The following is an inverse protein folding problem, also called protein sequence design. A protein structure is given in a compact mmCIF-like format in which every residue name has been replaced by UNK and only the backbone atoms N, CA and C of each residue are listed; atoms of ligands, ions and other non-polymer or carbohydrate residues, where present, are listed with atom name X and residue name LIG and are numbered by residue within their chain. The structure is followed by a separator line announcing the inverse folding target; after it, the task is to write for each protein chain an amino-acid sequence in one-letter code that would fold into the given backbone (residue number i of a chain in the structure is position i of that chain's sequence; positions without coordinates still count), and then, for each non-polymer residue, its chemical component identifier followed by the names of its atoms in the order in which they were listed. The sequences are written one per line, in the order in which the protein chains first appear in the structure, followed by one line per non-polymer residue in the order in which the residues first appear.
data_IF_917338401941
#
_entry.id   IF_917338401941
#
_cell.length_a   1.000
_cell.length_b   1.000
_cell.length_c   1.000
_cell.angle_alpha   90.00
_cell.angle_beta   90.00
_cell.angle_gamma   90.00
#
_symmetry.space_group_name_H-M   'P 1'
#
loop_
_entity.id
_entity.type
_entity.pdbx_description
1 polymer ?
#
# COMPACT_ATOMS: atom_id res chain seq x y z
N UNK A 1 -24.08 35.84 31.05
CA UNK A 1 -23.04 34.85 31.03
C UNK A 1 -23.47 33.93 29.56
N UNK A 2 -22.40 34.22 28.73
CA UNK A 2 -22.47 33.52 27.19
C UNK A 2 -21.68 32.45 27.58
N UNK A 3 -21.84 30.83 27.84
CA UNK A 3 -21.03 29.68 27.64
C UNK A 3 -20.98 29.77 26.25
N UNK A 4 -19.85 29.80 25.91
CA UNK A 4 -18.77 29.26 24.99
C UNK A 4 -18.79 28.19 24.99
N UNK A 5 -19.67 26.87 24.29
CA UNK A 5 -19.33 25.90 24.10
C UNK A 5 -17.51 25.69 23.28
N UNK A 6 -16.66 24.62 23.81
CA UNK A 6 -15.58 24.63 23.24
C UNK A 6 -15.94 23.53 21.67
N UNK A 7 -15.65 24.66 20.54
CA UNK A 7 -15.58 23.90 19.00
C UNK A 7 -15.11 22.92 19.50
N UNK A 8 -14.59 21.68 19.48
CA UNK A 8 -13.98 20.24 19.19
C UNK A 8 -13.86 20.96 17.52
N UNK A 9 -12.41 20.82 17.16
CA UNK A 9 -11.90 20.33 15.84
C UNK A 9 -12.73 19.46 15.40
N UNK A 10 -13.88 19.53 14.32
CA UNK A 10 -14.11 17.80 13.63
C UNK A 10 -12.69 17.53 13.14
N UNK A 11 -12.50 16.16 13.39
CA UNK A 11 -11.03 16.04 12.92
C UNK A 11 -11.22 15.17 10.85
N UNK A 12 -12.48 14.94 10.70
CA UNK A 12 -12.90 14.38 9.29
C UNK A 12 -14.49 14.32 9.53
N UNK A 13 -14.90 14.78 8.29
CA UNK A 13 -16.28 14.41 7.90
C UNK A 13 -16.67 13.12 7.36
N UNK A 14 -15.59 12.89 6.72
CA UNK A 14 -15.72 11.91 5.39
C UNK A 14 -14.55 10.87 5.32
N UNK A 15 -14.85 9.77 4.69
CA UNK A 15 -13.47 8.72 4.81
C UNK A 15 -12.61 9.36 3.46
N UNK A 16 -12.58 10.35 2.59
CA UNK A 16 -12.04 11.20 2.21
C UNK A 16 -11.09 12.30 2.84
N UNK A 17 -11.42 13.02 3.33
CA UNK A 17 -11.00 13.79 4.54
C UNK A 17 -10.30 13.16 5.35
N UNK A 18 -10.51 11.71 5.50
CA UNK A 18 -9.32 10.78 6.49
C UNK A 18 -7.96 10.76 5.82
N UNK A 19 -8.22 10.14 4.21
CA UNK A 19 -7.50 9.45 3.28
C UNK A 19 -6.79 10.99 3.35
N UNK A 20 -7.39 12.39 3.21
CA UNK A 20 -6.11 13.39 2.75
C UNK A 20 -5.44 14.04 4.18
N UNK A 21 -6.26 13.82 4.87
CA UNK A 21 -5.53 13.50 6.39
C UNK A 21 -4.43 13.10 6.35
N UNK A 22 -4.66 11.82 6.32
CA UNK A 22 -3.25 10.67 6.60
C UNK A 22 -2.33 11.11 5.76
N UNK A 23 -2.48 11.52 4.27
CA UNK A 23 -1.43 11.93 3.19
C UNK A 23 -0.74 12.89 3.94
N UNK A 24 -1.61 14.07 4.08
CA UNK A 24 -0.81 14.89 4.87
C UNK A 24 -0.15 15.07 5.80
N UNK A 25 -0.37 14.12 6.68
CA UNK A 25 0.37 13.43 8.42
C UNK A 25 1.77 12.61 7.52
N UNK A 26 1.95 11.83 6.30
CA UNK A 26 2.91 10.69 5.93
C UNK A 26 3.42 11.94 5.05
N UNK A 27 3.01 13.35 4.46
CA UNK A 27 3.67 14.20 3.47
C UNK A 27 4.62 15.13 4.73
N UNK A 28 3.77 14.99 5.67
CA UNK A 28 4.78 16.36 6.87
C UNK A 28 5.83 15.28 7.31
N UNK A 29 5.21 13.71 7.74
CA UNK A 29 6.59 12.87 8.22
C UNK A 29 7.55 13.05 7.20
N UNK A 30 7.31 12.49 6.04
CA UNK A 30 8.67 12.81 5.25
C UNK A 30 9.67 14.06 5.56
N UNK A 31 8.66 15.09 5.52
CA UNK A 31 9.43 16.50 4.96
C UNK A 31 10.07 16.37 7.01
N UNK A 32 9.85 16.16 7.47
CA UNK A 32 10.56 16.41 9.28
C UNK A 32 11.83 15.35 8.88
N UNK A 33 11.11 14.00 8.41
CA UNK A 33 12.65 12.85 7.97
C UNK A 33 13.49 13.28 7.51
N UNK A 34 13.24 14.11 5.92
CA UNK A 34 14.27 14.59 5.20
C UNK A 34 14.98 15.93 6.07
N UNK A 35 14.19 16.59 6.42
CA UNK A 35 15.32 17.88 7.46
C UNK A 35 16.44 17.54 8.35
N UNK A 36 15.44 15.91 9.18
CA UNK A 36 16.47 15.04 10.17
C UNK A 36 17.99 14.71 9.22
N UNK A 37 17.49 14.42 8.12
CA UNK A 37 18.72 13.82 6.88
C UNK A 37 19.44 14.81 7.35
N UNK A 38 19.15 15.65 6.38
CA UNK A 38 19.98 17.17 6.19
C UNK A 38 20.55 17.74 7.72
N UNK A 39 19.97 17.75 8.89
CA UNK A 39 20.69 18.03 9.68
C UNK A 39 22.01 17.22 9.97
N UNK A 40 21.64 15.72 10.01
CA UNK A 40 22.52 14.63 10.62
C UNK A 40 23.80 14.88 9.53
N UNK A 41 23.41 15.05 8.13
CA UNK A 41 24.40 15.39 7.10
C UNK A 41 25.37 16.16 7.65
N UNK A 42 24.39 17.55 7.82
CA UNK A 42 25.31 18.72 8.29
C UNK A 42 26.45 18.40 9.76
N UNK A 43 25.65 17.92 10.37
CA UNK A 43 26.31 17.28 11.96
C UNK A 43 27.50 16.75 11.80
N UNK A 44 27.45 15.55 10.94
CA UNK A 44 28.38 15.09 10.54
C UNK A 44 29.47 15.64 10.05
N UNK A 45 29.29 16.57 8.78
CA UNK A 45 30.56 17.49 8.42
C UNK A 45 31.22 18.67 9.06
N UNK A 46 30.49 19.38 10.22
CA UNK A 46 30.90 19.60 11.21
C UNK A 46 31.80 19.37 12.64
N UNK A 47 31.55 18.23 12.43
CA UNK A 47 32.25 17.29 13.48
C UNK A 47 33.77 16.69 12.46
N UNK A 48 33.85 17.03 11.26
CA UNK A 48 35.10 16.26 10.54
C UNK A 48 36.46 16.63 11.36
N UNK A 49 36.85 17.50 11.50
CA UNK A 49 38.00 18.52 12.47
C UNK A 49 38.06 17.42 13.40
N UNK A 50 37.32 16.56 14.23
CA UNK A 50 36.92 15.84 15.41
C UNK A 50 36.97 14.29 15.02
N UNK A 51 37.38 13.56 13.79
CA UNK A 51 37.35 12.37 13.22
C UNK A 51 38.60 11.95 13.38
N UNK A 52 38.70 10.90 13.79
CA UNK A 52 39.49 9.75 13.07
C UNK A 52 39.52 9.10 12.02
N UNK A 53 40.40 9.48 11.18
CA UNK A 53 40.00 8.78 9.91
C UNK A 53 41.48 8.44 9.64
N UNK A 54 41.51 6.78 8.92
CA UNK A 54 42.21 6.28 8.30
C UNK A 54 43.35 6.68 7.53
N UNK A 55 43.08 7.50 6.71
CA UNK A 55 43.71 8.54 5.56
C UNK A 55 43.39 10.05 5.25
N UNK A 56 44.15 11.23 5.30
CA UNK A 56 44.03 12.32 5.73
C UNK A 56 42.69 12.70 4.99
N UNK A 57 41.88 13.24 5.77
CA UNK A 57 40.29 13.56 4.79
C UNK A 57 40.72 15.12 4.58
N UNK A 58 40.18 15.22 3.26
CA UNK A 58 39.89 16.74 3.03
C UNK A 58 38.55 16.84 2.47
N UNK A 59 38.12 17.99 2.41
CA UNK A 59 36.65 18.72 1.23
C UNK A 59 36.58 17.98 0.23
N UNK A 60 37.74 17.46 -0.42
CA UNK A 60 37.58 17.03 -1.53
C UNK A 60 37.52 15.14 -1.58
N UNK A 61 37.43 14.92 -0.50
CA UNK A 61 37.36 13.73 -0.09
C UNK A 61 35.98 13.31 -1.01
N UNK A 62 35.76 11.86 -1.63
CA UNK A 62 34.49 11.95 -2.46
C UNK A 62 33.01 11.78 -1.30
N UNK A 63 33.89 11.17 0.08
CA UNK A 63 32.31 10.32 0.58
C UNK A 63 31.90 11.93 1.97
N UNK A 64 33.29 12.87 1.60
CA UNK A 64 32.94 14.75 2.51
C UNK A 64 31.74 15.07 1.66
N UNK A 65 31.97 14.74 -0.11
CA UNK A 65 31.19 15.79 -0.78
C UNK A 65 30.00 14.79 -1.24
N UNK A 66 30.11 13.74 -0.95
CA UNK A 66 28.81 12.93 -1.12
C UNK A 66 27.64 13.85 0.25
N UNK A 67 28.26 13.56 1.48
CA UNK A 67 27.65 13.83 2.39
C UNK A 67 26.83 15.27 2.37
N UNK A 68 27.46 16.22 1.55
CA UNK A 68 27.71 17.75 1.51
C UNK A 68 26.18 17.85 0.43
N UNK A 69 26.27 16.87 -0.38
CA UNK A 69 25.50 16.76 -1.66
C UNK A 69 23.99 16.16 -0.76
N UNK A 70 24.16 14.93 0.11
CA UNK A 70 23.00 14.66 0.73
C UNK A 70 22.63 15.47 1.89
N UNK A 71 23.24 16.62 2.07
CA UNK A 71 22.55 17.27 2.94
C UNK A 71 21.91 18.94 2.16
N UNK A 72 22.65 18.75 1.14
CA UNK A 72 22.12 19.64 0.52
C UNK A 72 20.75 18.98 -0.36
N UNK A 73 20.64 17.88 -0.85
CA UNK A 73 19.56 17.43 -1.21
C UNK A 73 18.59 17.13 -0.52
N UNK A 74 18.64 16.64 0.72
CA UNK A 74 17.39 16.47 2.01
C UNK A 74 17.09 17.48 2.26
N UNK A 75 17.43 18.99 2.22
CA UNK A 75 17.19 20.41 2.38
C UNK A 75 15.90 20.57 1.62
N UNK A 76 17.06 20.64 0.67
CA UNK A 76 15.39 20.79 -0.84
C UNK A 76 14.68 19.73 -0.72
N UNK A 77 14.91 18.60 -0.70
CA UNK A 77 13.30 17.61 -0.45
C UNK A 77 12.68 18.15 0.69
N UNK A 78 13.32 18.35 2.33
CA UNK A 78 12.44 18.97 3.40
C UNK A 78 11.24 20.47 3.12
N UNK A 79 11.82 21.29 1.89
CA UNK A 79 11.22 22.52 1.39
C UNK A 79 10.23 21.67 0.43
N UNK A 80 10.35 20.89 -0.56
CA UNK A 80 9.51 20.45 -1.75
C UNK A 80 9.39 18.96 -1.71
N UNK A 81 8.60 18.13 -0.36
CA UNK A 81 8.43 17.21 0.16
C UNK A 81 7.61 16.04 -1.15
N UNK A 82 6.58 16.95 -1.91
CA UNK A 82 5.27 16.30 -2.15
C UNK A 82 5.85 15.49 -3.32
N UNK A 83 6.80 15.96 -4.62
CA UNK A 83 7.18 15.54 -5.47
C UNK A 83 7.90 14.31 -5.35
N UNK A 84 9.33 14.19 -4.76
CA UNK A 84 9.78 12.97 -4.22
C UNK A 84 9.26 12.30 -3.26
N UNK A 85 8.24 12.49 -2.47
CA UNK A 85 7.49 11.29 -1.87
C UNK A 85 6.75 10.77 -2.25
N UNK A 86 5.80 11.20 -3.71
CA UNK A 86 5.02 10.98 -4.85
C UNK A 86 5.83 9.66 -5.46
N UNK A 87 6.76 10.11 -5.77
CA UNK A 87 7.78 9.63 -6.94
C UNK A 87 8.71 8.15 -5.71
N UNK A 88 8.86 8.04 -4.99
CA UNK A 88 9.33 7.31 -4.13
C UNK A 88 7.83 6.11 -4.00
N UNK A 89 6.85 6.67 -3.25
CA UNK A 89 5.86 5.93 -3.22
C UNK A 89 4.96 5.23 -4.68
N UNK A 90 5.41 5.81 -5.57
CA UNK A 90 5.14 5.60 -6.96
C UNK A 90 6.35 4.52 -7.45
N UNK A 91 7.34 4.41 -7.55
CA UNK A 91 8.76 3.89 -8.45
C UNK A 91 9.29 3.80 -7.33
N UNK A 92 9.08 2.16 -7.18
CA UNK A 92 10.50 1.43 -6.42
C UNK A 92 11.68 1.30 -6.31
N UNK A 93 11.92 1.33 -7.39
CA UNK A 93 13.10 1.81 -8.38
C UNK A 93 14.30 3.16 -7.34
N UNK A 94 13.31 4.05 -7.28
CA UNK A 94 14.09 5.15 -7.00
C UNK A 94 14.26 5.14 -5.42
N UNK A 95 13.93 3.89 -4.60
CA UNK A 95 13.99 3.90 -2.89
C UNK A 95 15.42 3.57 -3.28
N UNK A 96 16.04 3.16 -4.32
CA UNK A 96 17.65 2.82 -4.17
C UNK A 96 18.51 3.45 -4.49
N UNK A 97 18.27 4.54 -5.05
CA UNK A 97 18.88 5.89 -4.77
C UNK A 97 19.96 6.42 -3.52
N UNK A 98 18.98 6.40 -2.59
CA UNK A 98 18.97 6.58 -0.93
C UNK A 98 19.66 5.63 -0.45
N UNK A 99 19.46 4.23 -0.68
CA UNK A 99 20.35 3.17 0.27
C UNK A 99 21.88 2.87 -0.67
N UNK A 100 22.06 3.40 -1.92
CA UNK A 100 23.13 3.43 -2.83
C UNK A 100 24.06 4.54 -2.08
N UNK A 101 23.27 5.67 -1.96
CA UNK A 101 24.32 7.04 -1.38
C UNK A 101 24.26 6.49 0.41
N UNK A 102 23.34 5.98 0.86
CA UNK A 102 23.97 5.63 2.39
C UNK A 102 24.96 4.75 2.68
N UNK A 103 25.23 3.45 1.51
CA UNK A 103 25.98 2.48 1.17
C UNK A 103 27.67 3.14 1.20
N UNK A 104 27.29 4.02 -0.13
CA UNK A 104 28.67 4.98 0.08
C UNK A 104 29.65 5.91 0.70
N UNK A 105 28.24 6.28 1.37
CA UNK A 105 28.61 6.96 2.97
C UNK A 105 29.55 5.70 3.63
N UNK A 106 29.04 4.85 4.07
CA UNK A 106 30.08 4.10 4.95
C UNK A 106 31.44 2.95 3.86
N UNK A 107 31.15 3.10 2.57
CA UNK A 107 32.19 2.46 1.93
C UNK A 107 33.58 3.76 1.69
N UNK A 108 34.22 3.75 3.11
CA UNK A 108 35.39 3.61 3.77
C UNK A 108 36.15 4.90 2.73
N UNK A 109 37.15 6.40 3.03
CA UNK A 109 37.73 5.93 4.33
C UNK A 109 37.87 6.13 5.62
N UNK A 110 36.59 7.08 5.86
CA UNK A 110 36.02 7.74 7.41
C UNK A 110 35.68 6.73 8.21
N UNK A 111 35.96 5.40 8.17
CA UNK A 111 35.38 4.40 9.13
C UNK A 111 34.44 4.59 9.68
N UNK A 112 33.66 4.30 9.35
CA UNK A 112 32.18 3.96 9.73
C UNK A 112 31.36 5.76 10.28
N UNK A 113 32.13 6.68 11.12
CA UNK A 113 32.12 7.83 11.23
C UNK A 113 30.87 8.43 10.54
N UNK A 114 30.23 8.43 9.34
CA UNK A 114 29.25 8.84 9.07
C UNK A 114 27.90 8.10 8.50
N UNK A 115 27.89 7.20 9.84
CA UNK A 115 26.99 6.34 10.07
C UNK A 115 25.42 6.70 10.48
N UNK A 116 25.59 8.14 11.10
CA UNK A 116 24.61 8.27 11.11
C UNK A 116 23.74 9.26 10.28
N UNK A 117 24.18 9.97 9.21
CA UNK A 117 23.68 10.05 8.07
C UNK A 117 23.18 9.66 7.27
N UNK A 118 23.72 7.84 7.32
CA UNK A 118 23.86 6.92 6.52
C UNK A 118 22.06 6.23 7.36
N UNK A 119 22.20 6.00 8.01
CA UNK A 119 21.30 5.84 8.62
C UNK A 119 20.02 6.84 8.72
N UNK A 120 20.15 7.75 9.27
CA UNK A 120 19.13 8.62 9.22
C UNK A 120 18.28 8.57 7.30
N UNK A 121 19.31 8.64 6.22
CA UNK A 121 18.74 8.10 4.93
C UNK A 121 17.78 6.99 4.74
N UNK A 122 18.28 6.15 5.06
CA UNK A 122 17.80 4.85 5.29
C UNK A 122 16.53 4.78 5.85
N UNK A 123 16.38 5.49 7.32
CA UNK A 123 15.09 5.86 8.26
C UNK A 123 14.36 6.82 7.10
N UNK A 124 14.71 7.56 6.46
CA UNK A 124 13.72 8.28 5.71
C UNK A 124 13.13 7.66 3.94
N UNK A 125 13.41 6.15 3.85
CA UNK A 125 13.10 5.15 3.05
C UNK A 125 12.38 4.24 3.95
N UNK A 126 12.53 4.45 4.89
CA UNK A 126 11.59 3.61 6.29
C UNK A 126 10.01 4.27 6.08
N UNK A 127 10.07 5.16 5.86
CA UNK A 127 8.97 5.98 5.77
C UNK A 127 7.89 5.50 4.54
N UNK A 128 8.47 5.01 3.79
CA UNK A 128 7.48 5.26 2.32
C UNK A 128 7.89 3.59 1.47
N UNK A 129 9.07 2.84 2.44
CA UNK A 129 8.93 1.88 1.95
C UNK A 129 8.63 0.04 2.75
N UNK A 130 7.82 -0.80 2.84
CA UNK A 130 7.31 -1.69 3.49
C UNK A 130 8.35 -2.44 4.12
N UNK A 131 8.62 -2.53 5.39
CA UNK A 131 9.36 -3.04 6.34
C UNK A 131 10.04 -3.89 5.66
N UNK A 132 9.79 -4.97 5.21
CA UNK A 132 10.53 -5.91 4.44
C UNK A 132 11.49 -6.02 3.36
N UNK A 133 11.44 -4.87 3.03
CA UNK A 133 12.39 -3.92 1.70
C UNK A 133 13.41 -3.37 2.75
N UNK A 134 12.45 -2.25 3.52
CA UNK A 134 13.37 -1.49 4.43
C UNK A 134 14.57 -2.92 4.91
N UNK A 135 14.42 -3.95 5.09
CA UNK A 135 15.60 -4.89 6.11
C UNK A 135 16.95 -5.00 5.10
N UNK A 136 15.91 -5.48 3.90
CA UNK A 136 16.77 -5.87 2.87
C UNK A 136 17.70 -4.44 2.45
N UNK A 137 17.25 -3.33 2.47
CA UNK A 137 18.32 -2.20 2.15
C UNK A 137 19.15 -2.04 3.27
N UNK A 138 18.84 -2.18 4.86
CA UNK A 138 19.88 -1.80 5.53
C UNK A 138 20.88 -3.42 5.68
N UNK A 139 20.18 -4.57 5.29
CA UNK A 139 21.55 -5.18 5.61
C UNK A 139 22.31 -5.34 3.97
N UNK A 140 21.96 -4.38 2.58
CA UNK A 140 22.91 -4.27 1.35
C UNK A 140 23.76 -3.30 2.06
N UNK A 141 23.55 -2.09 2.89
CA UNK A 141 24.30 -1.28 3.15
C UNK A 141 25.08 -1.65 4.16
N UNK A 142 25.06 -2.24 5.37
CA UNK A 142 25.61 -2.82 5.88
C UNK A 142 26.22 -4.25 6.04
N UNK A 143 26.24 -4.56 4.61
CA UNK A 143 27.39 -5.80 4.24
C UNK A 143 28.53 -5.08 3.70
N UNK A 144 27.83 -3.69 2.56
CA UNK A 144 28.83 -3.07 1.58
C UNK A 144 29.96 -2.16 3.22
N UNK A 145 29.32 -1.74 4.10
CA UNK A 145 30.31 -1.49 5.19
C UNK A 145 31.43 -2.66 5.76
N UNK A 146 30.88 -3.77 6.06
CA UNK A 146 31.17 -5.03 6.06
C UNK A 146 32.88 -5.53 5.28
N UNK A 147 32.07 -5.14 4.16
CA UNK A 147 32.88 -5.60 2.44
C UNK A 147 33.90 -4.62 2.29
N UNK A 148 34.03 -3.21 2.87
CA UNK A 148 34.55 -2.28 3.00
C UNK A 148 35.72 -2.31 4.15
N UNK A 149 35.91 -2.57 5.21
CA UNK A 149 36.61 -3.01 6.41
C UNK A 149 37.10 -4.54 5.52
N UNK A 150 36.67 -5.16 4.99
CA UNK A 150 37.02 -6.21 4.86
C UNK A 150 38.43 -6.50 3.66
N UNK A 151 38.22 -5.50 2.30
CA UNK A 151 38.95 -4.95 1.66
C UNK A 151 40.16 -4.34 2.04
N UNK A 152 40.06 -3.28 3.08
CA UNK A 152 41.35 -2.66 3.84
C UNK A 152 42.01 -3.30 4.78
N UNK A 153 41.52 -5.13 5.18
CA UNK A 153 42.32 -5.49 5.92
C UNK A 153 42.10 -5.07 7.62
N UNK A 154 41.26 -3.87 7.55
CA UNK A 154 41.40 -3.27 9.36
C UNK A 154 40.37 -3.87 10.50
N UNK A 155 39.31 -5.11 9.73
CA UNK A 155 38.59 -6.23 10.92
C UNK A 155 39.03 -6.12 12.33
N UNK A 156 39.86 -6.61 12.34
CA UNK A 156 40.76 -6.50 13.87
C UNK A 156 41.32 -5.41 14.07
N UNK A 157 41.25 -4.70 13.76
CA UNK A 157 41.50 -3.23 14.28
C UNK A 157 40.10 -2.16 14.69
N UNK A 158 39.47 -2.84 13.92
CA UNK A 158 37.86 -2.21 13.73
C UNK A 158 37.14 -2.10 15.16
N UNK A 159 36.98 -1.06 15.99
CA UNK A 159 36.02 -1.19 16.81
C UNK A 159 34.84 -2.32 17.14
N UNK A 160 34.86 -2.87 17.91
CA UNK A 160 33.23 -3.84 17.72
C UNK A 160 31.94 -2.94 17.63
N UNK A 161 31.86 -1.81 17.96
CA UNK A 161 30.63 -1.27 17.99
C UNK A 161 30.69 -0.11 16.44
N UNK A 162 31.56 -0.19 15.69
CA UNK A 162 31.68 0.08 13.67
C UNK A 162 31.20 -0.79 13.21
N UNK A 163 30.98 -2.19 13.76
CA UNK A 163 30.71 -3.51 12.69
C UNK A 163 29.13 -3.61 13.93
N UNK A 164 29.27 -3.99 14.60
CA UNK A 164 27.93 -5.03 15.26
C UNK A 164 27.21 -3.71 15.76
N UNK A 165 27.66 -2.64 16.45
CA UNK A 165 26.85 -1.52 17.18
C UNK A 165 26.07 -1.26 15.92
N UNK A 166 26.39 -1.20 14.67
CA UNK A 166 25.85 -0.63 13.66
C UNK A 166 24.99 -1.53 12.56
N UNK A 167 24.67 -2.61 13.21
CA UNK A 167 24.02 -4.01 12.67
C UNK A 167 22.50 -4.09 13.38
N UNK A 168 23.01 -3.91 14.81
CA UNK A 168 21.98 -3.25 15.91
C UNK A 168 21.34 -2.07 15.81
N UNK A 169 21.75 -1.24 15.68
CA UNK A 169 21.37 -0.02 15.36
C UNK A 169 20.48 0.37 13.91
N UNK A 170 21.18 0.13 12.93
CA UNK A 170 20.14 0.34 11.81
C UNK A 170 18.89 -0.77 11.70
N UNK A 171 19.17 -1.86 12.02
CA UNK A 171 17.56 -2.24 12.36
C UNK A 171 17.10 -1.86 13.23
N UNK A 172 17.50 -1.45 14.62
CA UNK A 172 16.30 -0.86 15.48
C UNK A 172 16.24 0.67 14.88
N UNK A 173 16.48 1.65 14.70
CA UNK A 173 15.86 2.75 14.26
C UNK A 173 15.28 2.96 12.73
N UNK A 174 15.19 1.97 12.06
CA UNK A 174 14.48 2.14 10.48
C UNK A 174 13.15 1.36 11.05
N UNK A 175 13.42 0.66 12.25
CA UNK A 175 11.80 -0.80 12.36
C UNK A 175 10.96 0.36 13.40
N UNK A 176 11.72 1.32 13.94
CA UNK A 176 11.36 2.07 15.23
C UNK A 176 10.65 3.27 14.67
N UNK A 177 11.60 3.48 13.28
CA UNK A 177 10.69 4.80 12.46
C UNK A 177 9.68 4.12 11.88
N UNK A 178 9.67 2.57 10.83
CA UNK A 178 8.46 2.70 10.10
C UNK A 178 7.26 2.13 11.02
N UNK A 179 7.26 1.83 12.33
CA UNK A 179 6.37 1.27 13.37
C UNK A 179 5.80 2.39 13.77
N UNK A 180 6.31 3.66 14.13
CA UNK A 180 5.69 5.01 15.07
C UNK A 180 5.33 5.75 13.86
N UNK A 181 5.69 5.86 12.33
CA UNK A 181 4.80 5.91 11.28
C UNK A 181 3.72 5.23 11.16
N UNK A 182 3.60 4.14 10.83
CA UNK A 182 2.65 3.33 10.65
C UNK A 182 1.15 3.25 11.86
N UNK A 183 2.09 3.24 12.94
CA UNK A 183 0.66 3.02 13.99
C UNK A 183 0.60 4.61 14.07
N UNK A 184 0.86 5.69 14.05
CA UNK A 184 0.30 7.26 14.14
C UNK A 184 -0.57 7.56 12.38
N UNK A 185 -0.06 6.82 11.89
CA UNK A 185 -1.21 6.66 10.44
C UNK A 185 -2.57 5.84 10.75
N UNK A 186 -1.97 4.81 11.21
CA UNK A 186 -3.48 4.12 11.92
C UNK A 186 -4.05 4.33 13.07
N UNK A 187 -3.45 5.32 13.72
CA UNK A 187 -4.04 5.48 14.84
C UNK A 187 -4.81 7.17 14.63
N UNK A 188 -4.25 7.60 13.46
CA UNK A 188 -5.33 8.72 12.42
C UNK A 188 -6.56 8.39 12.09
N UNK A 189 -6.43 7.24 11.26
CA UNK A 189 -7.25 6.56 10.62
C UNK A 189 -8.38 6.48 11.38
N UNK A 190 -8.01 5.85 12.90
CA UNK A 190 -8.93 4.77 13.93
C UNK A 190 -9.76 6.26 14.83
N UNK A 191 -9.03 7.29 14.49
CA UNK A 191 -9.98 8.71 15.72
C UNK A 191 -11.45 8.75 15.07
N UNK A 192 -11.86 8.33 15.66
CA UNK A 192 -13.81 8.42 15.10
C UNK A 192 -14.24 9.46 14.56
N UNK A 193 -14.66 9.41 13.42
CA UNK A 193 -15.51 10.20 13.30
C UNK A 193 -16.96 10.37 13.79
N UNK A 194 -16.75 10.79 15.30
CA UNK A 194 -17.96 10.66 16.38
C UNK A 194 -18.69 11.89 15.60
N UNK A 195 -19.88 10.50 16.06
CA UNK A 195 -21.45 11.05 16.28
C UNK A 195 -21.78 11.71 14.81
N UNK A 196 -22.04 11.47 13.78
CA UNK A 196 -23.08 11.67 13.35
C UNK A 196 -24.24 10.83 13.69
N UNK A 197 -25.15 11.57 14.89
CA UNK A 197 -26.14 10.54 15.21
C UNK A 197 -27.00 10.66 14.24
N UNK A 198 -27.77 9.35 14.45
CA UNK A 198 -28.61 8.99 13.40
C UNK A 198 -28.98 10.12 12.10
N UNK A 199 -29.14 10.04 10.60
CA UNK A 199 -29.37 10.95 10.13
C UNK A 199 -30.97 10.80 10.17
N UNK A 200 -31.54 11.89 10.51
CA UNK A 200 -33.15 12.49 9.74
C UNK A 200 -33.59 11.53 9.08
N UNK A 201 -34.25 10.06 9.64
CA UNK A 201 -35.11 8.94 8.80
C UNK A 201 -34.24 8.38 7.87
N UNK A 202 -33.87 7.05 8.42
CA UNK A 202 -33.28 6.07 7.38
C UNK A 202 -34.39 5.77 6.04
N UNK A 203 -35.12 6.52 6.06
CA UNK A 203 -36.29 6.41 4.89
C UNK A 203 -35.91 7.60 3.64
N UNK A 204 -35.05 8.57 4.20
CA UNK A 204 -34.36 9.53 2.98
C UNK A 204 -33.50 8.50 2.04
N UNK A 205 -32.14 7.83 2.67
CA UNK A 205 -30.75 7.68 2.01
C UNK A 205 -31.51 5.85 1.40
N UNK A 206 -32.87 5.69 1.78
CA UNK A 206 -33.28 4.46 1.70
C UNK A 206 -34.12 4.42 0.01
N UNK A 207 -34.41 5.97 -0.26
CA UNK A 207 -35.11 7.10 -1.37
C UNK A 207 -34.17 7.23 -2.06
N UNK A 208 -32.79 7.71 -1.72
CA UNK A 208 -31.68 8.21 -2.76
C UNK A 208 -31.43 7.24 -3.21
N UNK A 209 -30.98 5.83 -2.39
CA UNK A 209 -30.75 4.97 -3.09
C UNK A 209 -31.55 3.90 -4.08
N UNK A 210 -33.21 4.12 -3.83
CA UNK A 210 -33.57 3.99 -5.06
C UNK A 210 -34.18 5.06 -6.21
N UNK A 211 -33.36 5.70 -5.79
CA UNK A 211 -33.31 7.35 -6.77
C UNK A 211 -32.24 6.74 -8.55
N UNK A 212 -30.77 6.27 -7.71
CA UNK A 212 -29.83 5.82 -8.49
C UNK A 212 -30.34 4.59 -9.14
N UNK A 213 -30.84 3.99 -8.43
CA UNK A 213 -31.32 2.39 -9.36
C UNK A 213 -32.45 2.70 -10.57
N UNK A 214 -33.20 3.79 -10.86
CA UNK A 214 -34.36 3.96 -11.82
C UNK A 214 -34.26 4.03 -12.72
N UNK A 215 -32.27 4.30 -13.16
CA UNK A 215 -32.64 4.34 -14.75
C UNK A 215 -31.93 2.83 -15.61
N UNK A 216 -31.69 1.73 -14.80
CA UNK A 216 -32.02 0.58 -15.30
C UNK A 216 -33.07 -0.40 -14.67
N UNK A 217 -34.09 -0.34 -14.69
CA UNK A 217 -35.68 -1.50 -15.03
C UNK A 217 -36.04 -1.36 -16.08
N UNK A 218 -35.73 0.20 -16.86
CA UNK A 218 -36.90 0.20 -18.55
C UNK A 218 -36.13 -0.64 -19.05
N UNK A 219 -34.48 -1.01 -18.92
CA UNK A 219 -34.17 -1.65 -19.77
C UNK A 219 -34.66 -3.48 -19.83
N UNK A 220 -35.03 -4.30 -18.85
CA UNK A 220 -35.36 -5.51 -18.70
C UNK A 220 -37.30 -5.73 -18.46
N UNK A 221 -38.02 -4.62 -18.81
CA UNK A 221 -39.29 -5.09 -19.02
C UNK A 221 -39.28 -4.95 -20.89
N UNK A 222 -38.76 -5.56 -21.22
CA UNK A 222 -38.98 -6.05 -22.77
C UNK A 222 -39.21 -7.42 -22.78
N UNK A 223 -40.44 -8.11 -22.97
CA UNK A 223 -40.91 -9.30 -23.12
C UNK A 223 -41.02 -9.96 -24.62
N UNK A 224 -40.54 -10.58 -24.84
CA UNK A 224 -41.32 -11.20 -26.23
C UNK A 224 -42.49 -12.40 -25.51
N UNK A 225 -43.77 -11.75 -25.92
CA UNK A 225 -44.50 -13.39 -25.64
C UNK A 225 -45.06 -14.03 -26.87
N UNK A 226 -45.89 -14.94 -27.21
CA UNK A 226 -45.63 -16.56 -27.66
C UNK A 226 -46.40 -16.82 -28.72
N UNK A 227 -46.13 -17.95 -29.50
CA UNK A 227 -47.06 -18.72 -30.10
C UNK A 227 -45.88 -20.35 -30.26
N UNK A 228 -46.85 -21.44 -29.65
CA UNK A 228 -47.92 -22.22 -29.20
C UNK A 228 -47.67 -23.47 -30.25
N UNK A 229 -48.26 -24.83 -29.29
CA UNK A 229 -48.86 -25.79 -30.17
C UNK A 229 -47.78 -26.54 -31.17
N UNK A 230 -47.92 -28.20 -30.70
CA UNK A 230 -49.08 -29.26 -30.02
C UNK A 230 -48.46 -30.73 -30.14
N UNK A 231 -48.92 -31.40 -29.28
CA UNK A 231 -49.23 -33.25 -29.34
C UNK A 231 -47.65 -33.97 -28.86
N UNK A 232 -47.97 -34.90 -28.41
CA UNK A 232 -48.24 -35.83 -27.89
C UNK A 232 -47.91 -37.20 -27.11
N UNK A 233 -48.79 -37.71 -26.15
CA UNK A 233 -48.02 -39.15 -25.35
C UNK A 233 -48.73 -39.73 -25.80
N UNK A 234 -48.55 -41.37 -25.25
CA UNK A 234 -47.58 -42.62 -24.17
C UNK A 234 -47.04 -43.12 -25.04
N UNK A 235 -46.22 -44.00 -24.06
CA UNK A 235 -46.45 -45.71 -23.77
C UNK A 235 -45.03 -46.59 -24.35
N UNK A 236 -44.71 -47.83 -23.59
CA UNK A 236 -44.41 -48.71 -23.37
C UNK A 236 -42.44 -49.46 -23.54
N UNK A 237 -42.14 -49.70 -22.84
CA UNK A 237 -41.74 -51.26 -22.73
C UNK A 237 -40.74 -51.89 -23.42
N UNK A 238 -39.52 -52.83 -22.35
CA UNK A 238 -39.37 -54.26 -22.86
C UNK A 238 -37.89 -53.81 -22.99
N UNK A 239 -36.74 -54.77 -22.01
CA UNK A 239 -35.92 -56.02 -22.28
C UNK A 239 -34.87 -55.62 -22.83
N UNK A 240 -32.83 -55.82 -22.29
CA UNK A 240 -32.22 -56.72 -21.67
C UNK A 240 -31.22 -57.20 -23.31
N UNK A 241 -30.06 -57.15 -23.32
CA UNK A 241 -29.57 -58.70 -23.10
C UNK A 241 -28.22 -58.62 -24.21
N UNK A 242 -27.00 -58.48 -23.75
CA UNK A 242 -25.33 -58.48 -24.48
C UNK A 242 -25.06 -58.88 -25.79
N UNK A 243 -23.74 -58.65 -26.74
CA UNK A 243 -22.69 -58.79 -25.64
C UNK A 243 -21.45 -58.32 -26.76
N UNK A 244 -20.32 -58.57 -26.20
CA UNK A 244 -19.03 -57.67 -26.44
C UNK A 244 -18.33 -58.45 -27.59
N UNK A 245 -17.10 -57.73 -27.67
CA UNK A 245 -16.13 -57.93 -27.09
C UNK A 245 -14.60 -56.65 -27.47
N UNK A 246 -14.16 -56.02 -26.98
CA UNK A 246 -12.43 -55.50 -26.95
C UNK A 246 -11.92 -54.86 -28.18
N UNK A 247 -11.13 -53.27 -27.77
CA UNK A 247 -10.12 -53.24 -27.59
C UNK A 247 -9.33 -51.76 -27.23
N UNK A 248 -8.84 -51.31 -26.97
CA UNK A 248 -7.53 -51.38 -25.75
C UNK A 248 -7.30 -49.47 -25.75
N UNK A 249 -7.47 -49.31 -24.49
CA UNK A 249 -6.80 -48.09 -23.64
C UNK A 249 -5.93 -46.55 -24.30
N UNK A 250 -6.18 -45.81 -23.38
CA UNK A 250 -5.67 -44.41 -23.00
C UNK A 250 -5.25 -43.53 -24.08
N UNK A 251 -4.81 -42.44 -23.46
CA UNK A 251 -5.42 -41.11 -22.99
C UNK A 251 -5.84 -39.85 -24.06
N UNK A 252 -6.03 -38.88 -22.84
CA UNK A 252 -6.92 -37.58 -22.86
C UNK A 252 -5.58 -36.53 -23.22
N UNK A 253 -5.88 -35.59 -24.22
CA UNK A 253 -4.91 -34.51 -24.23
C UNK A 253 -5.89 -33.54 -24.78
N UNK A 254 -6.12 -32.17 -24.10
CA UNK A 254 -6.52 -30.75 -24.57
C UNK A 254 -5.34 -29.99 -25.25
N UNK A 255 -5.88 -29.87 -26.61
CA UNK A 255 -5.49 -28.26 -26.62
C UNK A 255 -5.52 -27.96 -28.32
N UNK A 256 -6.64 -27.35 -28.30
CA UNK A 256 -6.07 -26.35 -29.44
C UNK A 256 -7.09 -24.57 -29.35
N UNK A 257 -5.90 -23.64 -29.09
CA UNK A 257 -6.28 -22.21 -28.87
C UNK A 257 -6.28 -21.74 -29.89
N UNK A 258 -7.49 -20.88 -29.91
CA UNK A 258 -6.86 -20.15 -31.44
C UNK A 258 -6.99 -18.92 -30.98
N UNK A 259 -5.73 -18.37 -31.04
CA UNK A 259 -5.82 -16.40 -31.17
C UNK A 259 -6.34 -15.32 -31.95
N UNK A 260 -6.34 -14.49 -31.27
CA UNK A 260 -6.69 -13.35 -32.22
C UNK A 260 -5.86 -12.19 -31.85
N UNK A 261 -5.44 -11.87 -33.21
CA UNK A 261 -4.32 -10.82 -33.27
C UNK A 261 -5.31 -9.36 -32.95
N UNK A 262 -3.87 -7.95 -32.69
CA UNK A 262 -3.97 -7.40 -31.85
C UNK A 262 -5.14 -5.81 -31.92
N UNK A 263 -5.14 -5.17 -30.63
CA UNK A 263 -5.47 -4.20 -30.78
C UNK A 263 -6.64 -3.02 -31.68
N UNK A 264 -8.02 -2.46 -30.71
CA UNK A 264 -8.83 -1.46 -30.62
C UNK A 264 -9.57 -1.71 -29.45
N UNK A 265 -9.16 -0.89 -28.15
CA UNK A 265 -10.38 0.01 -27.54
C UNK A 265 -11.03 -0.75 -26.89
N UNK A 266 -10.84 -0.63 -25.20
CA UNK A 266 -11.96 -0.45 -24.12
C UNK A 266 -10.95 -0.57 -23.09
N UNK A 267 -11.47 0.52 -21.69
CA UNK A 267 -10.77 0.20 -20.69
C UNK A 267 -11.92 -1.02 -20.11
N UNK A 268 -12.13 -2.14 -20.06
CA UNK A 268 -12.90 -3.21 -18.85
C UNK A 268 -12.44 -2.22 -17.67
N UNK A 269 -13.34 -1.99 -17.45
CA UNK A 269 -14.42 -1.46 -15.78
C UNK A 269 -13.98 -2.53 -15.44
N UNK A 270 -13.20 -2.10 -13.93
CA UNK A 270 -13.10 -3.21 -12.81
C UNK A 270 -14.66 -3.65 -12.04
N UNK A 271 -15.67 -2.77 -12.37
CA UNK A 271 -16.73 -2.95 -11.77
C UNK A 271 -17.71 -4.28 -12.13
N UNK A 272 -17.30 -4.51 -13.30
CA UNK A 272 -18.06 -5.57 -13.99
C UNK A 272 -17.30 -7.29 -14.02
N UNK A 273 -16.83 -7.21 -12.82
CA UNK A 273 -16.59 -8.59 -11.81
C UNK A 273 -17.21 -8.52 -10.60
N UNK A 274 -17.74 -7.98 -10.16
CA UNK A 274 -18.19 -8.32 -8.62
C UNK A 274 -19.52 -8.18 -8.75
N UNK A 275 -20.04 -8.73 -7.90
CA UNK A 275 -21.37 -9.00 -7.90
C UNK A 275 -22.40 -7.52 -7.09
N UNK A 276 -23.66 -7.48 -7.10
CA UNK A 276 -24.11 -6.39 -6.37
C UNK A 276 -24.10 -6.47 -4.46
N UNK A 277 -23.89 -7.53 -4.19
CA UNK A 277 -23.65 -7.17 -2.58
C UNK A 277 -22.25 -7.25 -1.97
N UNK A 278 -21.44 -7.54 -3.12
CA UNK A 278 -20.04 -7.61 -2.60
C UNK A 278 -19.72 -5.85 -2.85
N UNK A 279 -20.17 -5.62 -4.27
CA UNK A 279 -20.52 -3.56 -4.29
C UNK A 279 -20.97 -3.56 -2.94
N UNK A 280 -22.06 -3.55 -2.58
CA UNK A 280 -22.10 -2.87 -1.39
C UNK A 280 -21.27 -2.93 -0.57
N UNK A 281 -20.83 -4.15 -0.02
CA UNK A 281 -20.44 -4.05 1.22
C UNK A 281 -18.62 -3.68 0.76
N UNK A 282 -18.09 -3.43 -0.21
CA UNK A 282 -17.34 -2.50 -0.84
C UNK A 282 -17.04 -1.39 -0.76
N UNK A 283 -18.18 -0.68 -0.83
CA UNK A 283 -18.66 0.77 -0.73
C UNK A 283 -18.78 1.18 0.73
N UNK A 284 -19.39 0.14 1.42
CA UNK A 284 -19.24 0.65 2.85
C UNK A 284 -18.10 0.31 3.43
N UNK A 285 -17.34 -0.59 2.84
CA UNK A 285 -15.37 -0.36 3.42
C UNK A 285 -14.84 0.78 2.66
N UNK A 286 -15.35 0.94 2.08
CA UNK A 286 -14.60 2.67 1.37
C UNK A 286 -15.33 3.44 2.21
N UNK A 287 -16.22 3.56 2.77
CA UNK A 287 -16.88 4.64 3.76
C UNK A 287 -16.19 4.53 4.71
N UNK A 288 -15.26 3.22 5.25
CA UNK A 288 -14.80 3.32 6.17
C UNK A 288 -15.87 2.20 7.29
N UNK A 289 -16.41 2.04 6.85
CA UNK A 289 -17.62 1.00 7.84
C UNK A 289 -16.65 -0.58 8.56
N UNK A 290 -16.81 -0.36 9.70
CA UNK A 290 -15.96 -2.08 9.97
C UNK A 290 -17.31 -3.01 10.00
N UNK A 291 -16.69 -4.85 9.91
CA UNK A 291 -17.87 -5.71 9.24
C UNK A 291 -18.92 -5.28 10.43
N UNK A 292 -18.98 -5.55 11.72
CA UNK A 292 -20.20 -5.36 12.62
C UNK A 292 -21.34 -4.03 12.18
N UNK A 293 -20.69 -2.91 11.41
CA UNK A 293 -21.42 -2.17 11.25
C UNK A 293 -21.85 -2.68 9.44
N UNK A 294 -21.32 -2.54 9.06
CA UNK A 294 -22.01 -3.30 7.49
C UNK A 294 -23.34 -4.22 7.85
N UNK A 295 -22.53 -5.29 8.84
CA UNK A 295 -23.26 -6.55 9.44
C UNK A 295 -25.04 -5.77 9.41
N UNK A 296 -24.76 -4.54 10.61
CA UNK A 296 -26.33 -3.63 10.92
C UNK A 296 -26.64 -3.28 9.44
N UNK A 297 -26.03 -2.53 8.79
CA UNK A 297 -26.43 -1.32 7.56
C UNK A 297 -26.86 -2.63 6.64
N UNK A 298 -26.54 -3.66 6.10
CA UNK A 298 -27.31 -4.49 4.88
C UNK A 298 -27.93 -5.72 5.69
N UNK A 299 -28.47 -5.54 6.98
CA UNK A 299 -28.95 -6.99 7.55
C UNK A 299 -28.43 -8.06 7.70
N UNK A 300 -27.33 -8.25 7.36
CA UNK A 300 -26.46 -9.89 7.54
C UNK A 300 -25.42 -10.07 8.88
N UNK A 301 -24.95 -11.27 9.13
CA UNK A 301 -24.42 -11.52 9.86
C UNK A 301 -22.83 -10.89 9.63
N UNK A 302 -22.12 -10.92 10.33
CA UNK A 302 -20.82 -10.51 10.04
C UNK A 302 -19.67 -11.66 9.53
N UNK A 303 -20.34 -12.92 9.74
CA UNK A 303 -20.03 -13.60 8.93
C UNK A 303 -20.27 -13.53 7.53
N UNK A 304 -21.40 -13.63 6.90
CA UNK A 304 -21.70 -13.32 5.54
C UNK A 304 -20.56 -11.66 5.35
N UNK A 305 -21.01 -10.75 6.03
CA UNK A 305 -19.97 -9.77 5.39
C UNK A 305 -18.18 -10.34 4.97
N UNK A 306 -17.94 -11.13 5.76
CA UNK A 306 -16.82 -11.34 5.34
C UNK A 306 -16.46 -12.34 4.43
N UNK A 307 -17.18 -13.43 4.04
CA UNK A 307 -17.80 -14.18 3.02
C UNK A 307 -17.52 -13.16 1.99
N UNK A 308 -18.50 -11.87 2.27
CA UNK A 308 -18.55 -11.47 0.50
C UNK A 308 -17.23 -10.12 0.50
N UNK A 309 -16.70 -10.24 1.07
CA UNK A 309 -15.13 -9.64 1.20
C UNK A 309 -14.53 -10.44 0.65
N UNK A 310 -14.32 -11.87 1.07
CA UNK A 310 -13.19 -12.67 0.02
C UNK A 310 -13.65 -12.88 -1.20
N UNK A 311 -15.00 -12.91 -0.92
CA UNK A 311 -15.19 -13.44 -2.57
C UNK A 311 -15.05 -12.40 -3.27
N UNK A 312 -15.38 -11.23 -2.97
CA UNK A 312 -14.58 -9.56 -3.71
C UNK A 312 -13.25 -9.86 -3.75
N UNK A 313 -12.16 -10.07 -3.08
CA UNK A 313 -10.75 -9.77 -3.20
C UNK A 313 -10.35 -11.26 -3.90
N UNK A 314 -10.99 -12.54 -3.84
CA UNK A 314 -10.36 -13.53 -5.08
C UNK A 314 -10.95 -12.86 -6.28
N UNK A 315 -11.89 -12.37 -6.73
CA UNK A 315 -12.72 -12.27 -7.86
C UNK A 315 -12.14 -11.04 -8.69
N UNK A 316 -11.38 -9.98 -7.89
CA UNK A 316 -10.50 -9.29 -8.21
C UNK A 316 -9.21 -9.59 -8.17
N UNK A 317 -8.59 -10.17 -7.80
CA UNK A 317 -7.49 -10.90 -7.38
C UNK A 317 -6.48 -9.90 -6.94
N UNK A 318 -6.98 -9.59 -5.80
CA UNK A 318 -6.30 -8.51 -5.02
C UNK A 318 -5.72 -9.35 -3.78
N UNK A 319 -4.97 -9.09 -2.93
CA UNK A 319 -4.03 -9.87 -2.05
C UNK A 319 -4.78 -9.99 -0.60
N UNK A 320 -5.70 -8.63 -0.13
CA UNK A 320 -6.36 -8.09 0.93
C UNK A 320 -7.49 -7.12 0.62
N UNK A 321 -8.46 -6.83 2.11
CA UNK A 321 -9.45 -6.10 1.91
C UNK A 321 -8.82 -4.68 1.58
N UNK A 322 -7.89 -3.97 2.10
CA UNK A 322 -6.96 -2.90 1.89
C UNK A 322 -6.72 -2.64 0.53
N UNK A 323 -6.40 -3.63 -0.22
CA UNK A 323 -5.83 -3.22 -1.65
C UNK A 323 -7.35 -3.57 -2.44
N UNK A 324 -8.29 -4.13 -2.16
CA UNK A 324 -9.74 -4.09 -2.45
C UNK A 324 -10.06 -2.54 -2.11
N UNK A 325 -10.36 -1.83 -1.42
CA UNK A 325 -10.68 -0.64 -1.11
C UNK A 325 -10.00 -0.12 -1.65
N UNK A 326 -8.58 0.05 -1.80
CA UNK A 326 -7.50 0.95 -2.70
C UNK A 326 -7.93 0.83 -4.18
N UNK A 327 -8.61 -0.18 -4.61
CA UNK A 327 -8.90 0.16 -5.95
C UNK A 327 -10.06 0.46 -6.49
N UNK A 328 -11.14 0.19 -5.23
CA UNK A 328 -12.63 0.73 -5.48
C UNK A 328 -12.13 2.12 -5.28
N UNK A 329 -11.95 2.85 -4.46
CA UNK A 329 -11.41 4.21 -4.56
C UNK A 329 -10.90 4.56 -6.28
N UNK A 330 -9.93 3.86 -6.04
CA UNK A 330 -9.10 4.47 -7.39
C UNK A 330 -9.74 4.40 -8.77
N UNK A 331 -10.42 3.14 -9.09
CA UNK A 331 -11.57 3.14 -10.12
C UNK A 331 -12.46 4.09 -10.67
N UNK A 332 -13.24 5.15 -9.02
CA UNK A 332 -14.18 6.12 -8.99
C UNK A 332 -15.46 5.27 -9.16
N UNK A 333 -15.45 3.52 -8.95
CA UNK A 333 -16.90 2.83 -9.02
C UNK A 333 -18.19 2.77 -7.57
N UNK A 334 -17.15 3.43 -6.68
CA UNK A 334 -17.81 3.87 -5.60
C UNK A 334 -17.35 5.19 -5.60
N UNK A 335 -18.94 6.46 -5.44
CA UNK A 335 -18.63 7.67 -5.65
C UNK A 335 -18.31 8.51 -4.35
N UNK A 336 -17.09 8.97 -4.32
CA UNK A 336 -16.76 9.87 -3.03
C UNK A 336 -18.14 10.64 -2.46
N UNK A 337 -19.07 10.02 -1.38
CA UNK A 337 -20.14 10.53 -1.32
C UNK A 337 -19.57 11.83 -0.49
N UNK A 338 -19.83 12.70 -0.33
CA UNK A 338 -19.62 14.18 0.39
C UNK A 338 -19.63 14.00 2.08
#
# INVERSE_FOLDING_TARGET
MTTLVPTTPRLAASGAELTALAERFCLRAFAAGAFFCGAAAVSALVMLPLRDSADPVTWSTPTVLLTALVAIAAFAVAWLPAPVYRALCRRPDLELVPVMLAAAMLAYPLRSELWWPSCALVMLVAQVAPLRRTWSYCAVVLITNLAAHALSGDLAESPAVSILGLWIGFGFWTTLTGLVVERIARHLLRVDVGQVGPPASTAALALELATWAAPNRAAQDADPEPAGSSHGVPAEAVTVVEATPFEAVEPRVPAVVPAPAPASNALADPTLKLTRRQLEVVALLADGHRYDEIAKCLSISRRQVQRHVTSAVERLGVHNANELVAIAVASGFVPPMS
#
